data_IF_986046848862
#
_entry.id   IF_986046848862
#
_cell.length_a   1.000
_cell.length_b   1.000
_cell.length_c   1.000
_cell.angle_alpha   90.00
_cell.angle_beta   90.00
_cell.angle_gamma   90.00
#
_symmetry.space_group_name_H-M   'P 1'
#
loop_
_entity.id
_entity.type
_entity.pdbx_description
1 polymer ?
#
# COMPACT_ATOMS: atom_id res chain seq x y z
N UNK A 1 8.99 8.66 1.70
CA UNK A 1 7.50 8.43 1.71
C UNK A 1 7.03 9.85 1.67
N UNK A 2 7.26 10.98 2.35
CA UNK A 2 6.65 12.38 2.22
C UNK A 2 6.47 12.64 0.90
N UNK A 3 7.65 12.54 0.73
CA UNK A 3 8.07 13.58 -0.97
C UNK A 3 6.83 12.39 -2.19
N UNK A 4 7.28 11.29 -1.74
CA UNK A 4 5.98 10.42 -2.83
C UNK A 4 4.46 10.70 -2.60
N UNK A 5 4.05 11.19 -0.97
CA UNK A 5 2.80 11.43 -0.92
C UNK A 5 2.40 12.32 -1.53
N UNK A 6 3.00 13.44 -1.49
CA UNK A 6 2.60 14.73 -1.89
C UNK A 6 2.60 15.05 -3.14
N UNK A 7 3.27 13.99 -3.90
CA UNK A 7 3.22 14.26 -5.69
C UNK A 7 2.65 13.74 -6.12
N UNK A 8 2.20 12.52 -5.10
CA UNK A 8 1.27 11.14 -6.03
C UNK A 8 -0.15 12.29 -5.72
N UNK A 9 -0.40 12.26 -4.65
CA UNK A 9 -2.04 12.88 -4.23
C UNK A 9 -1.97 14.35 -4.21
N UNK A 10 -1.06 15.19 -5.11
CA UNK A 10 -1.18 16.28 -5.07
C UNK A 10 -2.45 16.65 -5.25
N UNK A 11 -3.38 17.79 -3.76
CA UNK A 11 -4.91 18.40 -3.85
C UNK A 11 -5.81 17.24 -3.34
N UNK A 12 -5.42 15.86 -3.00
CA UNK A 12 -6.21 15.34 -2.87
C UNK A 12 -5.78 14.65 -1.46
N UNK A 13 -7.26 13.18 -1.34
CA UNK A 13 -6.65 13.09 0.04
C UNK A 13 -5.67 12.42 0.82
N UNK A 14 -4.66 11.60 0.23
CA UNK A 14 -3.50 10.75 0.71
C UNK A 14 -1.92 11.94 0.38
N UNK A 15 -2.48 12.82 0.29
CA UNK A 15 -0.99 14.22 -0.26
C UNK A 15 -0.64 14.24 1.38
N UNK A 16 -0.86 14.10 2.33
CA UNK A 16 -0.28 14.16 3.81
C UNK A 16 0.26 12.72 3.96
N UNK A 17 0.95 12.59 5.20
CA UNK A 17 1.05 10.96 5.86
C UNK A 17 0.66 11.12 7.11
N UNK A 18 0.10 10.05 7.63
CA UNK A 18 -0.33 10.31 9.15
C UNK A 18 0.46 10.82 10.27
N UNK A 19 1.78 10.91 10.08
CA UNK A 19 3.07 11.36 11.16
C UNK A 19 2.69 12.72 11.23
N UNK A 20 1.68 13.34 10.10
CA UNK A 20 1.38 14.94 9.97
C UNK A 20 3.03 15.86 9.81
N UNK A 21 2.68 16.94 10.21
CA UNK A 21 3.52 18.21 10.07
C UNK A 21 3.78 18.79 11.76
N UNK A 22 4.94 19.14 11.77
CA UNK A 22 5.66 19.73 13.09
C UNK A 22 5.12 21.12 13.16
N UNK A 23 4.55 21.58 12.59
CA UNK A 23 3.85 23.17 12.19
C UNK A 23 2.07 23.13 13.17
N UNK A 24 1.49 21.58 12.22
CA UNK A 24 0.50 21.40 12.64
C UNK A 24 0.34 21.15 14.01
N UNK A 25 1.52 20.39 14.49
CA UNK A 25 1.42 19.92 16.07
C UNK A 25 2.22 21.18 16.95
N UNK A 26 2.40 21.98 16.57
CA UNK A 26 2.76 23.31 17.23
C UNK A 26 1.49 24.36 17.26
N UNK A 27 0.83 24.44 16.05
CA UNK A 27 -0.41 24.66 16.23
C UNK A 27 -1.42 24.07 16.91
N UNK A 28 -1.57 22.65 17.02
CA UNK A 28 -2.84 21.96 18.09
C UNK A 28 -3.01 22.58 19.77
N UNK A 29 -3.71 23.05 20.19
CA UNK A 29 -4.08 23.37 21.61
C UNK A 29 -4.66 21.98 22.26
N UNK A 30 -4.77 22.17 23.72
CA UNK A 30 -5.54 20.93 24.44
C UNK A 30 -7.07 21.20 23.75
N UNK A 31 -7.67 22.19 23.52
CA UNK A 31 -9.17 22.60 23.13
C UNK A 31 -9.22 21.58 21.69
N UNK A 32 -8.82 21.67 20.87
CA UNK A 32 -8.50 21.19 19.36
C UNK A 32 -8.48 19.42 19.71
N UNK A 33 -7.22 18.86 20.79
CA UNK A 33 -7.25 17.83 21.47
C UNK A 33 -8.34 16.54 21.90
N UNK A 34 -8.63 17.72 22.72
CA UNK A 34 -9.86 17.44 23.13
C UNK A 34 -11.42 17.04 22.56
N UNK A 35 -11.82 18.18 21.13
CA UNK A 35 -12.73 18.08 20.36
C UNK A 35 -12.49 17.06 19.46
N UNK A 36 -11.00 16.65 19.13
CA UNK A 36 -10.51 15.71 18.03
C UNK A 36 -11.64 14.23 18.96
N UNK A 37 -10.73 13.45 20.03
CA UNK A 37 -10.98 12.80 20.91
C UNK A 37 -12.54 12.68 21.14
N UNK A 38 -12.95 13.45 21.44
CA UNK A 38 -14.94 13.66 21.31
C UNK A 38 -15.43 13.35 20.06
N UNK A 39 -14.93 13.46 18.99
CA UNK A 39 -16.23 13.32 18.01
C UNK A 39 -15.17 11.96 17.57
N UNK A 40 -13.95 11.45 17.36
CA UNK A 40 -13.28 10.06 16.75
C UNK A 40 -13.41 8.86 17.36
N UNK A 41 -13.28 9.06 18.85
CA UNK A 41 -12.98 8.33 20.15
C UNK A 41 -14.28 8.04 20.44
N UNK A 42 -15.11 7.43 19.59
CA UNK A 42 -16.27 7.04 20.37
C UNK A 42 -17.13 5.72 19.71
N UNK A 43 -17.90 4.75 20.86
CA UNK A 43 -18.33 3.68 20.12
C UNK A 43 -18.87 3.22 19.19
N UNK A 44 -19.56 4.16 18.35
CA UNK A 44 -20.21 4.20 17.30
C UNK A 44 -18.85 4.45 16.11
N UNK A 45 -17.82 5.20 16.27
CA UNK A 45 -16.62 4.92 15.39
C UNK A 45 -15.73 4.11 15.41
N UNK A 46 -15.75 3.19 16.11
CA UNK A 46 -14.65 1.85 16.90
C UNK A 46 -15.18 0.32 16.98
N UNK A 47 -14.57 -0.22 16.75
CA UNK A 47 -14.51 -1.96 16.37
C UNK A 47 -14.09 -2.81 17.84
N UNK A 48 -14.23 -3.41 18.79
CA UNK A 48 -13.68 -4.13 19.64
C UNK A 48 -13.52 -5.44 19.29
N UNK A 49 -12.37 -6.29 19.37
CA UNK A 49 -12.29 -7.34 18.79
C UNK A 49 -11.60 -8.38 20.05
N UNK A 50 -11.99 -9.17 20.71
CA UNK A 50 -11.31 -10.03 21.60
C UNK A 50 -11.20 -11.32 20.90
N UNK A 51 -9.99 -11.72 21.03
CA UNK A 51 -9.84 -13.32 20.58
C UNK A 51 -8.89 -13.98 21.76
N UNK A 52 -8.66 -15.35 21.79
CA UNK A 52 -8.40 -16.12 22.36
C UNK A 52 -8.86 -17.22 23.36
N UNK A 53 -8.31 -17.62 24.18
CA UNK A 53 -9.03 -18.69 24.89
C UNK A 53 -10.11 -17.77 26.28
N UNK A 54 -11.28 -17.39 25.44
CA UNK A 54 -11.69 -16.48 26.61
C UNK A 54 -13.27 -16.98 26.40
N UNK A 55 -14.07 -17.08 27.56
CA UNK A 55 -15.45 -17.02 27.87
C UNK A 55 -16.63 -16.07 27.23
N UNK A 56 -17.58 -16.43 26.47
CA UNK A 56 -18.03 -15.33 26.03
C UNK A 56 -18.96 -14.20 26.80
N UNK A 57 -19.24 -15.24 27.79
CA UNK A 57 -20.36 -14.38 28.73
C UNK A 57 -19.70 -13.40 29.67
N UNK A 58 -18.14 -13.85 29.91
CA UNK A 58 -17.43 -13.42 30.98
C UNK A 58 -16.68 -12.16 30.41
N UNK A 59 -16.26 -12.16 29.00
CA UNK A 59 -16.12 -11.30 28.17
C UNK A 59 -16.81 -10.33 27.63
N UNK A 60 -18.54 -10.41 27.48
CA UNK A 60 -19.15 -9.54 27.57
C UNK A 60 -19.53 -8.81 28.60
N UNK A 61 -19.66 -9.23 29.83
CA UNK A 61 -19.55 -8.55 30.88
C UNK A 61 -18.42 -7.66 31.18
N UNK A 62 -17.87 -7.70 30.99
CA UNK A 62 -16.40 -7.02 31.53
C UNK A 62 -16.48 -5.60 29.74
N UNK A 63 -16.61 -5.91 28.69
CA UNK A 63 -17.25 -4.82 28.02
C UNK A 63 -18.51 -3.87 28.36
N UNK A 64 -19.65 -4.75 29.24
CA UNK A 64 -20.51 -3.86 29.46
C UNK A 64 -19.53 -3.37 30.59
N UNK A 65 -19.50 -3.94 31.45
CA UNK A 65 -18.77 -3.19 32.32
C UNK A 65 -17.65 -1.83 32.10
N UNK A 66 -16.96 -1.62 31.12
CA UNK A 66 -15.88 -0.95 30.99
C UNK A 66 -16.34 0.38 30.25
N UNK A 67 -17.19 -0.21 29.08
CA UNK A 67 -17.65 0.89 27.93
C UNK A 67 -19.00 0.71 27.70
N UNK A 68 -19.75 0.23 28.65
CA UNK A 68 -21.17 0.00 28.39
C UNK A 68 -21.84 1.68 28.80
N UNK A 69 -20.81 2.55 29.12
CA UNK A 69 -21.63 3.71 29.92
C UNK A 69 -21.32 4.96 28.77
N UNK A 70 -19.94 4.50 27.83
CA UNK A 70 -19.39 5.28 26.69
C UNK A 70 -20.91 5.25 25.52
N UNK A 71 -21.13 7.10 25.55
CA UNK A 71 -21.84 7.46 24.66
C UNK A 71 -21.60 7.52 22.93
N UNK A 72 -22.38 7.19 22.09
CA UNK A 72 -21.97 7.35 20.94
C UNK A 72 -21.74 9.04 20.56
N UNK A 73 -20.83 9.69 19.83
CA UNK A 73 -20.89 10.67 18.90
C UNK A 73 -21.40 11.28 17.85
N UNK A 74 -22.03 10.05 17.15
CA UNK A 74 -22.74 10.24 16.34
C UNK A 74 -21.80 10.60 15.00
N UNK A 75 -20.94 10.42 15.00
CA UNK A 75 -19.63 10.64 14.18
C UNK A 75 -19.97 10.37 12.46
N UNK A 76 -20.52 11.39 12.02
CA UNK A 76 -20.48 11.52 10.60
C UNK A 76 -19.35 10.88 9.69
N UNK A 77 -19.71 10.29 8.67
CA UNK A 77 -18.49 9.37 8.27
C UNK A 77 -18.53 10.40 6.97
N UNK A 78 -16.93 10.86 6.93
CA UNK A 78 -16.56 11.95 6.21
C UNK A 78 -16.62 10.71 4.58
N UNK A 79 -17.53 11.73 3.60
CA UNK A 79 -16.86 11.32 2.07
C UNK A 79 -15.75 12.18 1.42
N UNK A 80 -15.14 11.25 1.27
CA UNK A 80 -13.96 11.81 0.57
C UNK A 80 -13.73 12.11 -1.51
N UNK A 81 -13.42 12.69 -1.85
CA UNK A 81 -13.56 12.42 -3.27
C UNK A 81 -12.73 11.56 -3.66
N UNK A 82 -13.21 10.97 -4.60
CA UNK A 82 -12.64 9.95 -5.51
C UNK A 82 -10.83 10.11 -6.08
N UNK A 83 -10.20 9.37 -5.88
CA UNK A 83 -8.73 9.55 -6.68
C UNK A 83 -8.94 9.83 -8.06
N UNK A 84 -8.10 10.62 -8.11
CA UNK A 84 -7.86 11.44 -9.44
C UNK A 84 -6.46 10.46 -10.45
N UNK A 85 -6.98 10.09 -11.60
CA UNK A 85 -5.86 9.24 -12.28
C UNK A 85 -5.45 10.04 -13.36
N UNK A 86 -4.40 9.89 -14.12
CA UNK A 86 -3.91 10.33 -15.57
C UNK A 86 -4.10 11.94 -15.80
N UNK A 87 -3.35 12.18 -14.78
CA UNK A 87 -2.53 13.58 -14.65
C UNK A 87 -1.63 13.73 -14.98
N UNK A 88 -0.94 13.10 -15.99
CA UNK A 88 0.59 13.20 -16.68
C UNK A 88 1.63 12.83 -15.64
N UNK A 89 2.74 12.68 -16.11
CA UNK A 89 4.15 11.91 -15.09
C UNK A 89 4.33 13.55 -14.62
N UNK A 90 4.96 13.05 -13.38
CA UNK A 90 5.32 13.76 -12.28
C UNK A 90 6.85 13.21 -12.25
N UNK A 91 7.53 13.83 -12.67
CA UNK A 91 8.78 13.65 -12.68
C UNK A 91 10.18 14.50 -11.67
N UNK A 92 10.91 14.31 -10.58
CA UNK A 92 11.44 14.56 -9.69
C UNK A 92 12.41 14.60 -9.16
N UNK A 93 13.80 15.11 -8.88
CA UNK A 93 15.13 14.64 -8.22
C UNK A 93 15.42 15.37 -6.79
N UNK A 94 15.40 14.59 -5.61
CA UNK A 94 15.68 14.97 -4.53
C UNK A 94 17.17 14.44 -4.10
N UNK A 95 17.82 15.62 -3.99
CA UNK A 95 19.01 14.96 -3.35
C UNK A 95 18.55 15.36 -1.31
N UNK A 96 19.37 14.41 -0.90
CA UNK A 96 19.23 13.72 0.89
C UNK A 96 20.69 12.87 0.91
N UNK A 97 21.39 13.13 2.50
CA UNK A 97 21.41 12.63 2.79
C UNK A 97 21.60 11.12 2.68
N UNK A 98 21.99 10.48 1.96
CA UNK A 98 21.45 9.00 1.48
C UNK A 98 23.11 8.41 0.89
N UNK A 99 23.29 7.24 0.64
CA UNK A 99 24.49 6.93 0.54
C UNK A 99 24.70 6.28 -0.74
N UNK A 100 23.04 6.11 -1.31
CA UNK A 100 23.51 5.17 -2.80
C UNK A 100 22.40 6.10 -3.33
N UNK A 101 22.71 6.26 -4.54
CA UNK A 101 21.30 6.66 -5.82
C UNK A 101 20.06 5.67 -5.66
N UNK A 102 18.95 6.20 -5.48
CA UNK A 102 17.90 5.24 -5.68
C UNK A 102 16.57 5.63 -6.74
N UNK A 103 15.83 4.90 -6.99
CA UNK A 103 14.21 5.45 -8.07
C UNK A 103 13.35 4.85 -7.32
N UNK A 104 12.39 5.32 -7.42
CA UNK A 104 10.69 5.17 -7.10
C UNK A 104 10.39 5.63 -8.05
N UNK A 105 9.25 4.18 -8.51
CA UNK A 105 8.22 4.76 -9.67
C UNK A 105 6.75 4.26 -9.09
N UNK A 106 6.04 5.46 -8.59
CA UNK A 106 4.66 5.34 -8.54
C UNK A 106 3.07 4.96 -8.87
N UNK A 107 2.93 3.84 -9.20
CA UNK A 107 1.59 4.59 -10.15
C UNK A 107 0.09 4.56 -8.99
N UNK A 108 -0.59 5.25 -8.97
CA UNK A 108 -2.01 5.22 -8.57
C UNK A 108 -3.08 4.18 -9.15
N UNK A 109 -3.19 3.48 -8.04
CA UNK A 109 -4.32 2.16 -8.07
C UNK A 109 -5.47 2.30 -7.16
N UNK A 110 -6.40 1.29 -7.36
CA UNK A 110 -7.69 1.63 -6.78
C UNK A 110 -8.06 1.48 -5.56
N UNK A 111 -8.59 2.01 -4.62
CA UNK A 111 -9.00 1.31 -3.27
C UNK A 111 -8.94 -0.52 -3.10
N UNK A 112 -8.81 -0.67 -1.93
CA UNK A 112 -8.95 -1.74 -1.25
C UNK A 112 -10.39 -3.04 -1.55
N UNK A 113 -11.30 -1.96 -1.51
CA UNK A 113 -12.78 -2.27 -2.11
C UNK A 113 -13.09 -2.47 -3.60
N UNK A 114 -12.53 -1.98 -4.48
CA UNK A 114 -12.37 -2.17 -5.67
C UNK A 114 -11.85 -3.34 -6.63
N UNK A 115 -12.42 -3.96 -7.40
CA UNK A 115 -12.57 -5.37 -8.35
C UNK A 115 -11.28 -5.99 -8.46
N UNK A 116 -10.77 -4.69 -9.16
CA UNK A 116 -9.16 -5.00 -9.54
C UNK A 116 -8.19 -4.99 -8.62
N UNK A 117 -8.48 -4.69 -7.11
CA UNK A 117 -7.39 -4.69 -6.32
C UNK A 117 -6.50 -5.90 -5.91
N UNK A 118 -7.21 -7.26 -6.10
CA UNK A 118 -6.68 -8.46 -5.85
C UNK A 118 -5.81 -8.53 -7.53
N UNK A 119 -6.13 -8.00 -8.54
CA UNK A 119 -5.23 -8.17 -9.13
C UNK A 119 -4.25 -7.51 -9.29
N UNK A 120 -4.36 -6.09 -8.96
CA UNK A 120 -2.74 -5.65 -8.68
C UNK A 120 -1.89 -6.17 -7.72
N UNK A 121 -2.52 -6.22 -6.62
CA UNK A 121 -1.94 -7.13 -5.52
C UNK A 121 -0.90 -7.96 -5.97
N UNK A 122 -1.59 -9.18 -6.92
CA UNK A 122 -0.68 -9.96 -7.55
C UNK A 122 0.29 -9.52 -8.90
N UNK A 123 -0.35 -8.71 -9.63
CA UNK A 123 1.12 -7.90 -10.48
C UNK A 123 1.79 -7.60 -9.93
N UNK A 124 1.63 -6.56 -8.60
CA UNK A 124 2.98 -5.93 -8.00
C UNK A 124 3.98 -7.10 -7.65
N UNK A 125 3.71 -8.82 -7.10
CA UNK A 125 4.24 -9.59 -6.53
C UNK A 125 5.03 -10.75 -7.98
N UNK A 126 4.22 -10.15 -9.41
CA UNK A 126 4.93 -10.66 -10.45
C UNK A 126 6.05 -9.72 -10.83
N UNK A 127 5.64 -8.91 -10.13
CA UNK A 127 6.57 -7.91 -10.89
C UNK A 127 8.53 -8.09 -10.27
N UNK A 128 7.66 -7.70 -8.83
CA UNK A 128 8.71 -7.23 -7.83
C UNK A 128 9.30 -8.19 -6.51
N UNK A 129 8.17 -9.25 -6.56
CA UNK A 129 8.96 -10.25 -4.98
C UNK A 129 9.16 -11.53 -5.64
N UNK A 130 10.54 -11.35 -4.49
CA UNK A 130 11.57 -12.71 -4.50
C UNK A 130 12.44 -12.52 -5.62
N UNK A 131 13.70 -13.39 -5.87
CA UNK A 131 14.52 -13.03 -6.86
C UNK A 131 14.14 -13.96 -7.90
N UNK A 132 12.88 -14.35 -7.94
CA UNK A 132 12.04 -14.79 -9.51
C UNK A 132 11.62 -13.70 -10.37
N UNK A 133 11.40 -12.81 -9.45
CA UNK A 133 10.26 -11.99 -9.90
C UNK A 133 11.17 -11.05 -11.09
N UNK A 134 10.24 -10.40 -12.28
CA UNK A 134 10.93 -10.03 -13.27
C UNK A 134 11.33 -8.36 -13.46
N UNK A 135 11.52 -7.61 -12.77
CA UNK A 135 12.42 -6.13 -11.72
C UNK A 135 13.87 -7.35 -11.10
N UNK A 136 14.02 -8.10 -10.34
CA UNK A 136 15.01 -8.90 -10.12
C UNK A 136 15.58 -9.04 -10.91
N UNK A 137 15.26 -9.85 -11.50
CA UNK A 137 15.50 -11.04 -12.81
C UNK A 137 16.44 -10.37 -14.19
N UNK A 138 15.73 -9.01 -14.38
CA UNK A 138 16.12 -7.85 -15.42
C UNK A 138 17.17 -7.19 -14.64
N UNK A 139 16.73 -6.46 -13.89
CA UNK A 139 17.94 -5.34 -13.45
C UNK A 139 19.03 -5.68 -12.58
N UNK A 140 18.49 -6.47 -11.57
CA UNK A 140 19.41 -7.15 -10.61
C UNK A 140 20.51 -8.12 -11.21
N UNK A 141 20.19 -9.10 -11.78
CA UNK A 141 20.58 -10.49 -12.24
C UNK A 141 21.50 -10.49 -13.60
N UNK A 142 20.29 -9.94 -14.78
CA UNK A 142 21.02 -9.87 -16.54
C UNK A 142 21.92 -8.55 -16.29
N UNK A 143 21.37 -7.52 -16.14
CA UNK A 143 21.43 -5.82 -16.47
C UNK A 143 22.66 -5.54 -15.39
N UNK A 144 22.71 -5.85 -13.59
CA UNK A 144 23.89 -5.71 -12.70
C UNK A 144 23.37 -4.14 -12.16
N UNK A 145 22.93 -3.43 -13.33
CA UNK A 145 22.85 -2.10 -13.04
C UNK A 145 21.93 -1.42 -11.25
N UNK A 146 21.47 -2.32 -10.68
CA UNK A 146 20.80 -2.01 -9.32
C UNK A 146 21.75 -3.25 -8.26
N UNK A 147 21.47 -2.78 -6.79
CA UNK A 147 21.81 -3.39 -5.76
C UNK A 147 20.35 -4.55 -5.92
N UNK A 148 19.56 -3.77 -5.75
CA UNK A 148 18.03 -4.22 -5.22
C UNK A 148 17.30 -3.26 -5.79
N UNK A 149 15.75 -4.07 -6.14
CA UNK A 149 14.95 -3.85 -6.87
C UNK A 149 13.47 -4.44 -6.50
N UNK A 150 12.54 -4.04 -6.35
CA UNK A 150 11.51 -4.56 -5.86
C UNK A 150 9.91 -3.78 -5.71
N UNK A 151 8.89 -4.42 -6.27
CA UNK A 151 7.63 -3.87 -6.10
C UNK A 151 6.66 -3.84 -5.20
N UNK A 152 5.69 -3.24 -4.51
CA UNK A 152 4.52 -3.47 -3.04
C UNK A 152 3.40 -2.60 -3.80
N UNK A 153 2.59 -2.72 -3.63
CA UNK A 153 1.38 -2.24 -3.29
C UNK A 153 1.47 -1.21 -1.59
N UNK A 154 0.63 -0.37 -1.83
CA UNK A 154 0.38 0.69 -0.24
C UNK A 154 -1.53 0.95 -0.80
N UNK A 155 -2.12 0.03 -0.08
CA UNK A 155 -3.45 -0.17 -0.54
C UNK A 155 -4.18 0.82 0.71
N UNK A 156 -5.23 1.86 0.07
CA UNK A 156 -5.90 2.28 1.53
C UNK A 156 -7.41 1.68 0.56
N UNK A 157 -8.52 2.56 1.40
CA UNK A 157 -9.78 2.71 1.57
C UNK A 157 -10.22 3.23 0.13
N UNK A 158 -10.20 4.35 -0.68
CA UNK A 158 -10.32 5.13 -1.53
C UNK A 158 -9.39 4.77 -2.74
N UNK A 159 -8.03 4.36 -2.34
CA UNK A 159 -6.85 4.18 -3.44
C UNK A 159 -5.43 4.06 -2.90
N UNK A 160 -4.45 4.03 -3.67
CA UNK A 160 -3.41 3.91 -3.49
C UNK A 160 -2.39 3.60 -4.32
N UNK A 161 -0.98 2.86 -4.01
CA UNK A 161 0.06 3.50 -5.08
C UNK A 161 0.53 1.63 -5.18
N UNK A 162 0.92 1.36 -6.21
CA UNK A 162 1.59 0.42 -6.72
C UNK A 162 3.03 1.15 -6.92
N UNK A 163 4.34 0.57 -5.68
CA UNK A 163 5.37 1.47 -5.87
C UNK A 163 6.44 0.24 -6.38
N UNK A 164 7.65 0.72 -7.39
CA UNK A 164 8.62 0.41 -7.51
C UNK A 164 9.51 0.69 -7.67
N UNK A 165 10.53 0.29 -6.78
CA UNK A 165 12.25 0.66 -6.35
C UNK A 165 12.96 0.35 -6.88
N UNK A 166 14.02 0.72 -6.80
CA UNK A 166 15.47 0.01 -7.49
C UNK A 166 16.43 1.31 -6.71
N UNK A 167 17.51 0.33 -6.00
CA UNK A 167 18.76 1.17 -5.76
C UNK A 167 19.97 0.42 -5.95
N UNK A 168 20.15 1.48 -6.93
CA UNK A 168 21.83 1.65 -7.11
C UNK A 168 23.05 1.63 -6.81
N UNK A 169 24.00 1.20 -6.89
CA UNK A 169 25.45 1.24 -6.82
C UNK A 169 25.88 2.25 -6.28
N UNK A 170 27.23 3.02 -5.94
CA UNK A 170 27.68 4.40 -5.95
C UNK A 170 27.40 5.05 -6.69
N UNK A 171 27.77 4.82 -8.23
CA UNK A 171 27.70 5.45 -9.55
C UNK A 171 26.57 4.83 -10.42
N UNK A 172 26.04 4.21 -10.43
CA UNK A 172 25.04 3.84 -11.14
C UNK A 172 23.88 4.96 -11.73
N UNK A 173 23.51 4.92 -12.88
CA UNK A 173 23.30 5.44 -14.08
C UNK A 173 21.45 5.78 -13.21
N UNK A 174 20.88 6.49 -12.49
CA UNK A 174 19.27 6.44 -12.36
C UNK A 174 18.50 6.41 -13.59
N UNK A 175 18.82 7.42 -14.70
CA UNK A 175 17.90 6.79 -15.74
C UNK A 175 18.30 5.46 -16.82
N UNK A 176 19.18 5.01 -16.66
CA UNK A 176 19.22 3.22 -17.22
C UNK A 176 18.09 2.79 -15.91
N UNK A 177 18.20 2.39 -14.60
CA UNK A 177 16.85 1.75 -13.96
C UNK A 177 16.09 2.65 -14.26
N UNK A 178 15.42 3.50 -14.65
CA UNK A 178 14.02 4.08 -15.05
C UNK A 178 13.72 3.16 -16.11
N UNK A 179 14.84 3.57 -16.99
CA UNK A 179 14.38 3.08 -18.64
C UNK A 179 14.51 1.56 -18.13
N UNK A 180 15.10 0.84 -17.54
CA UNK A 180 14.67 -0.36 -17.68
C UNK A 180 13.48 -1.19 -16.83
N UNK A 181 12.96 -0.48 -15.78
CA UNK A 181 11.50 -0.69 -14.81
C UNK A 181 10.74 -0.41 -15.73
N UNK A 182 10.75 0.74 -16.56
CA UNK A 182 9.88 1.50 -17.62
C UNK A 182 9.62 0.23 -18.80
N UNK A 183 11.07 -0.68 -18.90
CA UNK A 183 10.38 -1.21 -20.45
C UNK A 183 9.96 -3.12 -19.63
N UNK A 184 10.56 -2.58 -18.60
CA UNK A 184 10.01 -3.82 -17.67
C UNK A 184 8.07 -3.95 -17.49
N UNK A 185 8.08 -2.60 -17.40
CA UNK A 185 6.14 -2.34 -17.09
C UNK A 185 5.55 -2.56 -18.31
N UNK A 186 5.69 -1.37 -19.56
CA UNK A 186 5.42 -1.77 -21.02
C UNK A 186 5.24 -3.21 -21.46
N UNK A 187 6.27 -4.02 -21.43
CA UNK A 187 6.37 -5.54 -21.62
C UNK A 187 5.59 -5.93 -20.98
N UNK A 188 4.82 -5.96 -19.50
CA UNK A 188 3.74 -6.65 -19.08
C UNK A 188 2.25 -6.39 -19.23
N UNK A 189 2.32 -4.90 -19.41
CA UNK A 189 0.87 -4.08 -20.19
C UNK A 189 0.82 -4.61 -21.53
N UNK A 190 1.64 -5.45 -21.82
CA UNK A 190 1.74 -5.56 -23.87
C UNK A 190 1.47 -6.84 -24.13
N UNK A 191 2.22 -7.62 -23.19
CA UNK A 191 2.51 -9.46 -23.21
C UNK A 191 1.88 -9.96 -21.78
N UNK A 192 1.17 -10.73 -21.59
CA UNK A 192 0.20 -11.92 -20.79
C UNK A 192 1.23 -12.45 -19.82
N UNK A 193 0.94 -12.13 -18.39
CA UNK A 193 1.88 -12.99 -17.81
C UNK A 193 1.40 -14.68 -17.38
N UNK A 194 2.93 -15.37 -17.43
CA UNK A 194 2.38 -16.81 -17.59
C UNK A 194 1.74 -17.16 -16.61
N UNK A 195 1.51 -18.73 -16.71
CA UNK A 195 0.60 -19.47 -15.58
C UNK A 195 1.21 -19.59 -14.72
N UNK A 196 2.42 -19.88 -15.03
CA UNK A 196 3.86 -20.21 -13.91
C UNK A 196 3.99 -18.85 -12.90
N UNK A 197 3.76 -17.54 -13.12
CA UNK A 197 3.85 -16.17 -12.48
C UNK A 197 2.68 -16.18 -11.84
N UNK A 198 1.51 -16.51 -12.02
CA UNK A 198 0.35 -15.73 -11.52
C UNK A 198 0.36 -16.89 -10.74
N UNK A 199 0.70 -18.60 -10.52
CA UNK A 199 0.70 -19.34 -9.88
C UNK A 199 1.55 -19.56 -8.65
N UNK A 200 2.41 -18.72 -8.61
CA UNK A 200 3.23 -18.15 -7.46
C UNK A 200 3.19 -17.33 -7.12
N UNK A 201 2.41 -15.94 -7.25
CA UNK A 201 2.14 -15.32 -6.55
C UNK A 201 0.90 -15.96 -5.71
N UNK A 202 -0.13 -16.25 -6.30
CA UNK A 202 -1.42 -17.01 -5.62
C UNK A 202 -1.03 -17.73 -4.72
N UNK A 203 -0.05 -18.84 -4.77
CA UNK A 203 0.39 -19.47 -3.42
C UNK A 203 1.40 -18.99 -2.84
N UNK A 204 1.89 -17.72 -2.64
CA UNK A 204 2.86 -16.76 -1.91
C UNK A 204 1.79 -16.13 -1.11
N UNK A 205 0.52 -15.78 -1.78
CA UNK A 205 -0.61 -15.08 -0.82
C UNK A 205 -1.65 -16.45 -0.08
N UNK A 206 -1.90 -17.33 -0.65
CA UNK A 206 -2.18 -18.09 0.44
C UNK A 206 -1.60 -18.37 1.46
N UNK A 207 -0.47 -18.74 1.60
CA UNK A 207 0.44 -19.24 2.36
C UNK A 207 0.57 -17.58 3.44
N UNK A 208 0.74 -16.36 2.86
CA UNK A 208 0.67 -15.26 3.68
C UNK A 208 -0.56 -15.07 4.88
N UNK A 209 -1.79 -15.20 4.21
CA UNK A 209 -2.81 -15.41 4.48
C UNK A 209 -3.23 -16.08 5.39
N UNK A 210 -2.96 -17.36 5.77
CA UNK A 210 -3.17 -18.72 5.77
C UNK A 210 -2.19 -18.77 7.43
N UNK A 211 -1.20 -18.18 7.23
CA UNK A 211 -0.15 -17.87 8.38
C UNK A 211 -0.28 -17.11 9.14
N UNK A 212 -1.03 -16.27 8.37
CA UNK A 212 -1.41 -14.65 9.14
C UNK A 212 -2.24 -15.27 10.22
N UNK A 213 -3.15 -15.87 10.02
CA UNK A 213 -4.71 -16.84 10.76
C UNK A 213 -3.97 -17.58 11.86
N UNK A 214 -2.80 -18.24 11.99
CA UNK A 214 -2.44 -19.39 12.74
C UNK A 214 -2.03 -18.65 14.01
N UNK A 215 -2.21 -17.05 14.47
CA UNK A 215 -2.01 -16.64 15.65
C UNK A 215 -3.21 -16.10 16.19
N UNK A 216 -3.52 -16.21 17.36
CA UNK A 216 -4.89 -15.22 18.21
C UNK A 216 -5.02 -13.73 17.68
N UNK A 217 -3.71 -13.37 17.86
CA UNK A 217 -3.71 -11.59 17.00
C UNK A 217 -3.69 -11.72 15.55
N UNK A 218 -3.43 -12.47 15.02
CA UNK A 218 -3.92 -12.15 13.53
C UNK A 218 -5.11 -12.35 13.15
N UNK A 219 -6.16 -13.78 13.60
CA UNK A 219 -7.24 -13.54 13.87
C UNK A 219 -7.98 -12.40 13.68
N UNK A 220 -7.49 -11.67 15.65
CA UNK A 220 -8.16 -10.49 15.79
C UNK A 220 -8.10 -9.44 15.02
N UNK A 221 -6.77 -9.10 14.26
CA UNK A 221 -6.22 -8.17 13.63
C UNK A 221 -7.60 -8.16 12.25
N UNK A 222 -7.21 -9.72 11.57
CA UNK A 222 -7.83 -9.74 10.71
C UNK A 222 -9.58 -9.35 10.69
N UNK A 223 -10.28 -9.81 12.26
CA UNK A 223 -11.56 -9.21 12.20
C UNK A 223 -11.77 -8.46 12.28
N UNK A 224 -11.24 -7.94 13.03
CA UNK A 224 -10.93 -5.50 12.91
C UNK A 224 -10.90 -5.19 11.99
N UNK A 225 -9.90 -5.58 11.32
CA UNK A 225 -9.75 -5.20 9.29
C UNK A 225 -10.99 -5.50 8.84
N UNK A 226 -11.55 -6.49 8.58
CA UNK A 226 -12.38 -6.64 7.83
C UNK A 226 -13.66 -6.25 8.28
N UNK A 227 -13.82 -5.80 9.43
CA UNK A 227 -15.11 -5.59 10.07
C UNK A 227 -14.97 -3.75 9.80
N UNK A 228 -13.78 -3.32 9.86
CA UNK A 228 -13.65 -1.71 9.75
C UNK A 228 -13.59 -1.24 8.70
N UNK A 229 -13.24 -1.88 7.57
CA UNK A 229 -13.31 -1.76 5.80
C UNK A 229 -14.58 -2.12 5.20
N UNK A 230 -14.81 -3.18 5.40
CA UNK A 230 -15.79 -4.03 4.54
C UNK A 230 -17.42 -4.05 5.22
N UNK A 231 -17.58 -4.25 7.21
CA UNK A 231 -18.66 -4.73 7.58
C UNK A 231 -19.18 -5.84 7.42
N UNK A 232 -17.83 -6.56 7.29
CA UNK A 232 -18.23 -8.11 6.91
C UNK A 232 -17.32 -8.98 7.53
N UNK A 233 -17.18 -9.30 8.87
CA UNK A 233 -16.02 -10.38 9.28
C UNK A 233 -15.84 -11.73 8.87
N UNK A 234 -17.10 -12.49 7.64
CA UNK A 234 -17.05 -13.74 6.79
C UNK A 234 -16.54 -13.61 6.10
N UNK A 235 -15.82 -12.11 5.10
CA UNK A 235 -14.90 -12.75 4.40
C UNK A 235 -13.63 -12.86 4.89
N UNK A 236 -13.19 -12.98 6.22
CA UNK A 236 -12.05 -14.01 6.33
C UNK A 236 -12.35 -15.62 5.89
N UNK A 237 -13.30 -15.98 5.59
CA UNK A 237 -13.62 -17.18 5.28
C UNK A 237 -13.14 -17.51 3.78
N UNK A 238 -12.86 -16.57 3.04
CA UNK A 238 -13.24 -16.63 1.53
C UNK A 238 -11.91 -15.85 1.24
N UNK A 239 -11.59 -14.97 2.14
CA UNK A 239 -9.98 -14.36 1.17
C UNK A 239 -9.16 -14.87 0.76
N UNK A 240 -8.47 -16.04 0.74
CA UNK A 240 -7.47 -16.80 -0.06
C UNK A 240 -8.98 -17.39 -1.83
N UNK A 241 -10.13 -17.70 -1.45
CA UNK A 241 -10.28 -17.46 -2.95
C UNK A 241 -10.86 -16.52 -3.69
N UNK A 242 -10.68 -14.78 -3.17
CA UNK A 242 -10.58 -14.02 -3.71
C UNK A 242 -9.99 -13.50 -4.55
N UNK A 243 -7.95 -14.55 -4.36
CA UNK A 243 -7.22 -14.40 -5.27
C UNK A 243 -7.19 -15.21 -5.82
N UNK A 244 -7.63 -16.49 -5.76
CA UNK A 244 -7.31 -17.70 -6.63
C UNK A 244 -8.06 -17.56 -7.34
N UNK A 245 -9.43 -16.61 -7.75
CA UNK A 245 -10.28 -16.67 -8.86
C UNK A 245 -9.41 -15.57 -9.88
N UNK A 246 -8.61 -14.56 -9.32
CA UNK A 246 -8.03 -13.72 -10.49
C UNK A 246 -7.82 -14.87 -11.73
N UNK A 247 -7.90 -14.39 -12.89
CA UNK A 247 -7.09 -14.89 -13.83
C UNK A 247 -5.79 -13.74 -14.55
N UNK A 248 -5.54 -14.41 -15.36
CA UNK A 248 -4.09 -13.74 -16.42
C UNK A 248 -4.43 -12.63 -17.04
N UNK A 249 -6.11 -12.66 -17.23
CA UNK A 249 -6.76 -11.15 -17.73
C UNK A 249 -6.76 -10.31 -17.35
N UNK A 250 -7.38 -10.39 -16.11
CA UNK A 250 -7.32 -9.59 -14.81
C UNK A 250 -6.44 -8.78 -14.66
N UNK A 251 -5.17 -9.59 -14.76
CA UNK A 251 -3.79 -9.16 -14.21
C UNK A 251 -3.33 -8.18 -15.17
N UNK A 252 -3.32 -8.69 -16.49
CA UNK A 252 -2.92 -8.12 -17.86
C UNK A 252 -4.01 -6.50 -17.61
N UNK A 253 -5.73 -7.03 -17.17
CA UNK A 253 -6.13 -5.38 -17.58
C UNK A 253 -6.29 -4.37 -16.67
N UNK A 254 -5.94 -4.86 -15.39
CA UNK A 254 -5.00 -4.25 -14.04
C UNK A 254 -3.92 -3.37 -14.61
N UNK A 255 -2.80 -3.77 -15.19
CA UNK A 255 -1.35 -3.70 -15.93
C UNK A 255 -1.82 -2.62 -17.09
N UNK A 256 -2.82 -2.75 -17.86
CA UNK A 256 -3.29 -1.83 -19.12
C UNK A 256 -4.06 -0.62 -18.74
N UNK A 257 -4.48 -0.48 -17.34
CA UNK A 257 -5.13 0.37 -16.92
C UNK A 257 -4.13 1.32 -15.98
N UNK A 258 -3.62 1.02 -14.93
CA UNK A 258 -3.25 1.54 -14.32
C UNK A 258 -1.40 2.09 -14.08
N UNK A 259 -0.91 0.85 -14.96
CA UNK A 259 0.18 1.15 -15.21
C UNK A 259 0.93 2.29 -16.65
N UNK A 260 0.24 2.85 -16.43
CA UNK A 260 0.44 4.03 -17.84
C UNK A 260 1.57 5.17 -17.13
N UNK A 261 2.48 5.51 -18.34
CA UNK A 261 3.01 6.56 -18.05
C UNK A 261 2.60 7.56 -17.30
N UNK A 262 1.60 8.50 -17.83
CA UNK A 262 0.24 9.57 -17.67
C UNK A 262 -0.28 9.29 -15.97
N UNK A 263 0.10 8.15 -15.34
CA UNK A 263 -0.44 8.09 -14.09
C UNK A 263 0.50 7.55 -13.17
N UNK A 264 1.76 8.52 -13.53
CA UNK A 264 2.84 7.84 -12.86
C UNK A 264 3.33 9.41 -11.81
N UNK A 265 4.41 8.83 -10.59
CA UNK A 265 5.40 9.49 -9.99
C UNK A 265 6.39 8.73 -10.25
N UNK A 266 7.81 9.83 -10.32
CA UNK A 266 9.38 9.09 -10.62
C UNK A 266 10.04 10.14 -10.36
N UNK A 267 10.55 9.39 -8.47
CA UNK A 267 11.29 9.95 -8.11
C UNK A 267 12.73 9.61 -7.84
N UNK A 268 13.63 10.44 -8.29
CA UNK A 268 15.28 10.02 -8.44
C UNK A 268 15.62 10.35 -6.91
N UNK A 269 16.47 9.64 -6.00
CA UNK A 269 16.88 10.40 -4.91
C UNK A 269 18.77 9.74 -5.24
N UNK A 270 19.18 11.38 -4.84
CA UNK A 270 20.70 10.90 -5.06
C UNK A 270 21.29 12.08 -4.39
N UNK A 271 22.41 11.04 -3.31
CA UNK A 271 23.33 11.58 -2.39
C UNK A 271 23.53 13.31 -2.50
N UNK A 272 23.47 13.63 -1.24
CA UNK A 272 23.98 15.53 -1.39
C UNK A 272 25.69 15.02 -1.43
N UNK A 273 25.43 16.13 -2.71
CA UNK A 273 27.66 16.66 -2.47
C UNK A 273 27.75 17.07 -1.05
N UNK A 274 28.80 16.22 -0.32
CA UNK A 274 29.49 16.40 1.00
C UNK A 274 30.39 17.82 0.31
N UNK A 275 29.97 18.92 0.77
CA UNK A 275 30.98 20.00 0.90
C UNK A 275 31.89 19.61 1.57
N UNK A 276 33.44 20.09 0.65
CA UNK A 276 34.36 19.62 1.28
C UNK A 276 35.01 20.78 1.82
N UNK A 277 35.26 19.84 3.28
CA UNK A 277 35.82 20.95 4.34
C UNK A 277 36.92 21.27 4.18
#
# INVERSE_FOLDING_TARGET
>A
WSELMSRAFKDQTYEWTPIGSMEDLNSADLGYAQEFYRKYYSPDNAVLVISGDIDYDHARKLTEKYFGELKPANTKKNSYAEIIYNQGEVSDTIYDNVQLPAVYIAYKIPGLKHKDAHAVELLSMILGDGRSSRLHNEIVYKKKIAKTTGAFVWDNEIGGLLIVYSTGFKNSNTDSMISAITSIIDDISTSQVTTRELDKAKNTIEKDLTSGLQTVLGVGDALASYWTFFRNTGKINNAVNEYLDVTIEDVQNAAEKYLKKENRVVLTYLPKEKKAN
#
